data_IF_388972965703
#
_entry.id   IF_388972965703
#
_cell.length_a   1.000
_cell.length_b   1.000
_cell.length_c   1.000
_cell.angle_alpha   90.00
_cell.angle_beta   90.00
_cell.angle_gamma   90.00
#
_symmetry.space_group_name_H-M   'P 1'
#
loop_
_entity.id
_entity.type
_entity.pdbx_description
1 polymer ?
#
# COMPACT_ATOMS: atom_id res chain seq x y z
N UNK A 1 -10.32 -15.31 14.77
CA UNK A 1 -10.82 -14.13 14.80
C UNK A 1 -10.49 -13.48 13.34
N UNK A 2 -10.66 -13.54 12.60
CA UNK A 2 -10.15 -13.09 11.30
C UNK A 2 -9.93 -11.41 11.17
N UNK A 3 -9.63 -10.90 10.06
CA UNK A 3 -9.79 -9.21 10.29
C UNK A 3 -10.92 -8.44 10.31
N UNK A 4 -11.77 -9.12 9.55
CA UNK A 4 -13.72 -8.79 9.55
C UNK A 4 -13.95 -8.74 10.94
N UNK A 5 -14.09 -10.21 11.36
CA UNK A 5 -14.42 -10.12 12.56
C UNK A 5 -13.66 -9.07 13.77
N UNK A 6 -12.33 -8.74 13.98
CA UNK A 6 -12.02 -7.57 14.50
C UNK A 6 -12.27 -6.59 14.32
N UNK A 7 -12.78 -6.05 12.69
CA UNK A 7 -13.02 -4.47 12.65
C UNK A 7 -14.58 -4.48 12.97
N UNK A 8 -15.60 -5.46 12.67
CA UNK A 8 -16.62 -5.97 12.65
C UNK A 8 -16.75 -5.51 14.20
N UNK A 9 -16.19 -6.05 15.26
CA UNK A 9 -16.47 -5.70 16.69
C UNK A 9 -16.69 -4.45 16.97
N UNK A 10 -15.92 -3.28 16.92
CA UNK A 10 -15.47 -2.21 17.09
C UNK A 10 -16.42 -1.25 16.71
N UNK A 11 -16.61 -0.42 17.47
CA UNK A 11 -17.53 0.35 17.43
C UNK A 11 -17.90 1.47 16.40
N UNK A 12 -18.53 1.79 16.03
CA UNK A 12 -18.56 2.86 14.66
C UNK A 12 -17.47 4.39 14.63
N UNK A 13 -17.97 4.92 15.95
CA UNK A 13 -17.46 6.00 15.78
C UNK A 13 -15.58 5.23 16.96
N UNK A 14 -14.68 4.22 16.67
CA UNK A 14 -13.19 3.96 17.13
C UNK A 14 -12.64 5.14 16.88
N UNK A 15 -11.50 5.12 17.68
CA UNK A 15 -10.23 5.86 17.22
C UNK A 15 -9.65 4.70 16.51
N UNK A 16 -9.82 3.23 16.73
CA UNK A 16 -9.11 2.66 16.43
C UNK A 16 -8.98 2.63 14.44
N UNK A 17 -8.00 2.66 14.29
CA UNK A 17 -7.22 3.47 12.53
C UNK A 17 -8.02 2.37 11.28
N UNK A 18 -7.80 1.13 12.32
CA UNK A 18 -8.23 -0.51 11.49
C UNK A 18 -9.85 -0.62 10.60
N UNK A 19 -10.57 0.44 12.15
CA UNK A 19 -12.11 -0.01 11.88
C UNK A 19 -12.23 1.25 10.10
N UNK A 20 -12.01 2.17 9.97
CA UNK A 20 -11.99 3.04 8.92
C UNK A 20 -11.15 2.44 7.66
N UNK A 21 -9.96 1.80 7.77
CA UNK A 21 -9.28 1.42 6.50
C UNK A 21 -10.14 0.00 5.86
N UNK A 22 -10.39 -0.72 7.21
CA UNK A 22 -11.30 -1.96 7.00
C UNK A 22 -12.76 -1.50 6.30
N UNK A 23 -13.81 -0.50 6.53
CA UNK A 23 -14.67 -0.42 5.96
C UNK A 23 -14.86 0.55 4.30
N UNK A 24 -13.84 1.60 4.68
CA UNK A 24 -13.59 2.34 3.46
C UNK A 24 -12.22 2.11 2.67
N UNK A 25 -11.44 1.59 2.76
CA UNK A 25 -9.97 1.61 2.00
C UNK A 25 -10.01 -0.15 1.34
N UNK A 26 -9.91 -0.89 2.36
CA UNK A 26 -9.22 -2.26 2.28
C UNK A 26 -10.18 -2.90 1.11
N UNK A 27 -9.65 -3.46 0.00
CA UNK A 27 -10.53 -4.00 -1.24
C UNK A 27 -11.06 -3.51 -1.97
N UNK A 28 -10.76 -2.12 -1.76
CA UNK A 28 -11.41 -0.88 -2.37
C UNK A 28 -10.41 -0.41 -3.73
N UNK A 29 -10.86 -0.36 -5.11
CA UNK A 29 -10.16 0.11 -5.86
C UNK A 29 -9.39 1.35 -5.52
N UNK A 30 -8.36 1.57 -6.18
CA UNK A 30 -7.79 3.21 -6.12
C UNK A 30 -7.22 3.56 -7.47
N UNK A 31 -7.55 4.44 -7.76
CA UNK A 31 -7.30 5.14 -8.70
C UNK A 31 -6.28 6.01 -9.02
N UNK A 32 -5.66 6.46 -7.92
CA UNK A 32 -4.49 7.70 -8.07
C UNK A 32 -3.29 6.59 -7.99
N UNK A 33 -1.96 7.46 -8.64
CA UNK A 33 -0.85 6.63 -8.51
C UNK A 33 -0.12 6.91 -7.14
N UNK A 34 -0.65 7.88 -6.76
CA UNK A 34 0.12 8.77 -5.39
C UNK A 34 -0.01 7.87 -4.42
N UNK A 35 -1.38 7.39 -4.21
CA UNK A 35 -2.40 6.91 -3.35
C UNK A 35 -2.02 5.10 -3.36
N UNK A 36 -1.73 5.10 -4.88
CA UNK A 36 -1.15 3.68 -4.83
C UNK A 36 0.17 3.00 -4.56
N UNK A 37 1.36 4.05 -4.65
CA UNK A 37 2.28 4.48 -3.74
C UNK A 37 2.38 4.24 -2.53
N UNK A 38 1.88 5.34 -1.76
CA UNK A 38 1.75 5.19 -0.68
C UNK A 38 0.95 3.60 -0.47
N UNK A 39 -0.16 2.37 -0.43
CA UNK A 39 -0.25 1.12 -0.20
C UNK A 39 1.07 0.36 -0.23
N UNK A 40 1.61 0.76 -1.11
CA UNK A 40 2.75 -0.29 -1.79
C UNK A 40 3.70 0.06 -0.38
N UNK A 41 4.31 1.39 -0.11
CA UNK A 41 5.26 1.50 0.71
C UNK A 41 4.91 1.29 2.01
N UNK A 42 3.59 1.37 2.66
CA UNK A 42 2.81 1.15 3.81
C UNK A 42 2.93 -0.77 3.95
N UNK A 43 2.94 -1.22 3.13
CA UNK A 43 2.88 -3.05 3.08
C UNK A 43 3.95 -3.49 3.29
N UNK A 44 5.36 -2.16 2.37
CA UNK A 44 6.44 -2.67 2.55
C UNK A 44 7.10 -2.60 3.72
N UNK A 45 6.58 -1.33 4.89
CA UNK A 45 7.21 -1.09 6.52
C UNK A 45 5.87 -1.69 7.23
N UNK A 46 5.15 -2.65 6.89
CA UNK A 46 4.35 -3.45 7.78
C UNK A 46 5.28 -4.91 8.23
N UNK A 47 6.10 -5.36 6.78
CA UNK A 47 6.96 -6.21 7.59
C UNK A 47 7.52 -6.19 8.90
N UNK A 48 7.45 -6.87 9.91
CA UNK A 48 7.75 -7.27 11.39
C UNK A 48 7.38 -5.99 12.14
N UNK A 49 5.76 -5.83 12.06
CA UNK A 49 5.32 -5.13 12.46
C UNK A 49 3.49 -5.30 12.29
N UNK A 50 2.63 -4.89 13.16
CA UNK A 50 1.28 -4.69 13.02
C UNK A 50 0.81 -4.10 12.19
N UNK A 51 -0.35 -4.16 11.38
CA UNK A 51 -0.89 -3.00 11.00
C UNK A 51 -0.97 -2.10 11.02
N UNK A 52 -1.66 -2.17 12.18
CA UNK A 52 -2.32 -1.36 13.24
C UNK A 52 -1.13 -0.27 13.31
N UNK A 53 0.15 -0.53 13.83
CA UNK A 53 1.08 0.27 13.67
C UNK A 53 1.62 0.83 12.53
N UNK A 54 1.63 0.33 11.44
CA UNK A 54 1.65 1.34 10.35
C UNK A 54 0.51 2.13 9.85
N UNK A 55 -1.02 2.45 10.19
CA UNK A 55 -1.69 2.87 10.35
C UNK A 55 -1.87 4.48 11.37
N UNK A 56 -1.44 3.75 12.72
CA UNK A 56 -1.28 4.97 13.52
C UNK A 56 0.11 5.73 13.06
N UNK A 57 0.71 5.38 12.46
CA UNK A 57 2.37 6.00 11.64
C UNK A 57 2.02 6.83 10.54
N UNK A 58 0.45 6.45 9.71
CA UNK A 58 0.66 6.75 8.21
C UNK A 58 0.69 8.51 8.58
N UNK A 59 0.09 9.11 9.09
CA UNK A 59 0.21 10.77 8.80
C UNK A 59 1.62 11.22 8.99
N UNK A 60 2.71 10.23 9.58
CA UNK A 60 4.11 10.97 10.00
C UNK A 60 4.94 10.65 8.26
N UNK A 61 4.33 9.44 7.77
CA UNK A 61 4.72 8.55 6.98
C UNK A 61 4.55 9.71 5.66
N UNK A 62 3.38 10.13 5.54
CA UNK A 62 2.42 11.18 5.01
C UNK A 62 3.59 12.13 4.22
N UNK A 63 3.96 12.79 5.66
CA UNK A 63 4.65 13.88 6.02
C UNK A 63 6.06 13.82 5.64
N UNK A 64 6.04 12.73 5.81
CA UNK A 64 7.84 12.25 5.62
C UNK A 64 7.96 11.81 4.18
N UNK A 65 7.22 11.68 3.67
CA UNK A 65 7.05 11.02 1.74
C UNK A 65 6.61 12.05 1.14
N UNK A 66 6.30 13.24 1.46
CA UNK A 66 5.78 14.20 0.52
C UNK A 66 4.10 14.04 0.15
N UNK A 67 3.52 13.68 1.05
CA UNK A 67 2.12 13.17 0.45
C UNK A 67 2.13 11.90 -0.58
N UNK A 68 3.19 11.17 -0.28
CA UNK A 68 3.85 9.90 -1.60
C UNK A 68 3.44 10.13 -2.95
N UNK A 69 4.10 11.56 -2.96
CA UNK A 69 4.27 12.20 -4.56
C UNK A 69 5.42 11.43 -5.67
N UNK A 70 5.13 10.65 -6.08
CA UNK A 70 5.62 10.09 -6.83
C UNK A 70 6.95 10.62 -7.43
N UNK A 71 6.75 11.97 -7.86
CA UNK A 71 7.73 12.39 -8.74
C UNK A 71 8.74 12.85 -7.21
N UNK A 72 7.89 13.88 -6.56
CA UNK A 72 9.14 14.22 -5.40
C UNK A 72 9.96 13.00 -4.76
N UNK A 73 8.78 12.00 -4.35
CA UNK A 73 9.69 10.61 -3.49
C UNK A 73 10.68 10.27 -4.49
N UNK A 74 10.57 10.39 -5.70
CA UNK A 74 11.56 9.34 -7.01
C UNK A 74 12.75 10.51 -7.14
N UNK A 75 12.81 11.84 -6.45
CA UNK A 75 14.14 12.65 -6.54
C UNK A 75 14.59 12.96 -5.24
N UNK A 76 14.13 12.35 -4.09
CA UNK A 76 14.61 12.19 -2.81
C UNK A 76 16.19 11.65 -2.82
N UNK A 77 17.29 12.22 -2.01
CA UNK A 77 18.90 12.87 -2.34
C UNK A 77 19.35 12.12 -0.97
N UNK A 78 20.74 12.36 -0.78
CA UNK A 78 21.53 11.67 0.37
C UNK A 78 20.97 12.56 1.56
N UNK A 79 20.73 14.16 1.67
CA UNK A 79 19.86 14.76 2.61
C UNK A 79 18.69 14.29 3.00
N UNK A 80 17.28 13.90 2.00
CA UNK A 80 16.31 13.47 2.52
C UNK A 80 16.62 12.17 3.09
N UNK A 81 17.47 10.91 2.43
CA UNK A 81 17.51 9.79 3.08
C UNK A 81 18.30 10.33 4.67
N UNK A 82 19.20 10.60 5.13
CA UNK A 82 19.56 11.05 6.11
C UNK A 82 18.25 11.87 7.21
N UNK A 83 17.40 12.37 6.37
CA UNK A 83 16.53 13.29 7.68
C UNK A 83 15.31 11.94 7.70
N UNK A 84 15.11 11.17 6.85
CA UNK A 84 14.20 10.14 6.99
C UNK A 84 14.59 9.16 7.99
N UNK A 85 15.98 8.77 8.19
CA UNK A 85 16.51 7.70 9.25
C UNK A 85 17.15 8.15 10.36
N UNK A 86 16.58 10.02 10.71
CA UNK A 86 16.25 10.37 11.71
C UNK A 86 14.70 10.61 12.56
N UNK A 87 13.75 10.59 11.39
CA UNK A 87 12.62 10.49 11.75
C UNK A 87 11.82 9.55 12.63
N UNK A 88 11.28 9.77 13.80
CA UNK A 88 11.19 8.51 14.77
C UNK A 88 9.83 8.14 14.42
N UNK A 89 8.87 9.32 14.02
CA UNK A 89 7.32 8.78 13.86
C UNK A 89 7.55 7.85 12.48
N UNK A 90 7.94 7.71 11.39
CA UNK A 90 8.52 5.98 10.69
C UNK A 90 9.31 5.13 11.40
N UNK A 91 9.20 4.32 10.22
CA UNK A 91 9.94 2.88 10.02
C UNK A 91 11.51 3.24 9.72
N UNK A 92 12.53 3.51 10.80
CA UNK A 92 13.89 3.70 10.56
C UNK A 92 14.73 2.36 9.83
N UNK A 93 14.28 2.64 8.94
CA UNK A 93 15.29 0.66 8.21
C UNK A 93 15.67 1.67 7.03
N UNK A 94 17.13 2.06 6.77
CA UNK A 94 17.80 2.37 5.84
C UNK A 94 17.18 1.25 4.84
N UNK A 95 17.66 0.12 4.24
CA UNK A 95 17.19 -0.63 2.97
C UNK A 95 15.53 -0.22 2.56
N UNK A 96 14.31 -0.32 3.81
CA UNK A 96 13.35 0.15 3.60
C UNK A 96 12.72 1.77 2.69
N UNK A 97 13.60 2.52 3.20
CA UNK A 97 13.64 3.71 3.02
C UNK A 97 14.10 3.86 1.46
N UNK A 98 15.49 3.33 0.94
CA UNK A 98 16.20 3.46 -0.11
C UNK A 98 15.18 2.58 -1.10
N UNK A 99 14.70 1.40 -0.46
CA UNK A 99 13.65 0.90 -1.53
C UNK A 99 12.36 1.44 -2.56
N UNK A 100 11.88 2.75 -0.51
CA UNK A 100 10.85 3.44 -1.49
C UNK A 100 11.22 4.28 -2.79
N UNK A 101 12.31 5.10 -2.66
CA UNK A 101 12.67 6.05 -3.44
C UNK A 101 13.12 5.61 -4.80
N UNK A 102 13.61 4.79 -4.93
CA UNK A 102 14.32 3.08 -5.89
C UNK A 102 12.38 2.73 -6.60
N UNK A 103 11.41 2.38 -5.54
CA UNK A 103 9.84 2.19 -5.90
C UNK A 103 9.11 3.69 -6.50
N UNK A 104 9.47 4.46 -6.72
CA UNK A 104 8.91 5.97 -6.83
C UNK A 104 9.43 6.02 -8.14
N UNK A 105 10.98 5.70 -8.15
CA UNK A 105 11.34 6.07 -9.57
C UNK A 105 11.52 5.27 -10.75
N UNK A 106 10.55 4.14 -10.40
CA UNK A 106 10.08 3.04 -11.11
C UNK A 106 8.79 3.10 -11.53
N UNK A 107 8.13 3.13 -11.00
CA UNK A 107 6.75 4.03 -11.27
C UNK A 107 6.72 5.42 -11.66
N UNK A 108 7.72 6.35 -11.62
CA UNK A 108 7.81 7.41 -12.65
C UNK A 108 8.05 6.89 -14.03
N UNK A 109 9.31 5.28 -14.17
CA UNK A 109 9.35 4.89 -15.18
C UNK A 109 8.00 4.40 -15.97
N UNK A 110 7.42 3.44 -15.17
CA UNK A 110 6.03 3.29 -15.90
C UNK A 110 5.06 4.13 -16.09
N UNK A 111 4.93 5.50 -15.68
CA UNK A 111 3.82 6.58 -15.79
C UNK A 111 4.40 6.84 -17.44
N UNK A 112 5.52 7.05 -17.81
CA UNK A 112 6.26 7.62 -18.98
C UNK A 112 5.38 6.22 -20.16
N UNK A 113 5.78 5.21 -19.99
CA UNK A 113 5.67 4.28 -20.60
C UNK A 113 4.02 4.18 -20.90
N UNK A 114 3.03 4.37 -19.57
CA UNK A 114 1.61 3.03 -19.69
C UNK A 114 0.88 4.63 -19.32
N UNK A 115 1.50 6.07 -19.19
CA UNK A 115 0.34 6.79 -18.80
C UNK A 115 0.49 6.98 -17.37
N UNK A 116 0.38 5.64 -16.42
CA UNK A 116 0.07 5.38 -14.83
C UNK A 116 0.50 4.41 -14.20
N UNK A 117 0.70 4.15 -12.98
CA UNK A 117 0.83 2.95 -12.56
C UNK A 117 -0.29 2.12 -12.79
N UNK A 118 -1.15 2.66 -12.27
CA UNK A 118 -3.29 1.99 -12.26
C UNK A 118 -3.18 1.87 -13.41
N UNK A 119 -2.88 2.36 -14.71
CA UNK A 119 -3.05 1.59 -16.03
C UNK A 119 -2.27 0.35 -16.16
N UNK A 120 -0.29 0.32 -15.47
CA UNK A 120 0.21 -0.76 -15.58
C UNK A 120 -0.48 -1.55 -14.91
N UNK A 121 -0.78 -1.64 -13.89
CA UNK A 121 -2.06 -2.54 -13.12
C UNK A 121 -2.96 -3.13 -13.88
N UNK A 122 -3.91 -2.45 -14.26
CA UNK A 122 -5.05 -2.39 -15.09
C UNK A 122 -4.60 -3.47 -16.29
N UNK A 123 -3.34 -3.12 -16.74
CA UNK A 123 -2.95 -4.31 -18.49
C UNK A 123 -2.20 -5.66 -17.88
N UNK A 124 -1.70 -5.63 -16.39
CA UNK A 124 -1.54 -6.65 -16.10
C UNK A 124 -2.58 -7.96 -15.78
N UNK A 125 -3.53 -7.22 -15.51
CA UNK A 125 -4.80 -8.15 -14.77
C UNK A 125 -5.52 -8.60 -15.78
N UNK A 126 -6.54 -9.80 -15.28
CA UNK A 126 -6.48 -10.62 -14.50
C UNK A 126 -4.97 -11.15 -14.41
N UNK A 127 -4.51 -11.78 -13.14
CA UNK A 127 -3.11 -12.65 -12.94
C UNK A 127 -3.49 -13.19 -11.51
N UNK A 128 -2.93 -14.69 -11.22
CA UNK A 128 -2.89 -15.12 -10.31
C UNK A 128 -1.62 -14.56 -9.04
N UNK A 129 -1.71 -14.77 -7.99
CA UNK A 129 -0.66 -14.13 -7.13
C UNK A 129 0.71 -14.50 -6.88
N UNK A 130 1.57 -15.67 -7.63
CA UNK A 130 2.40 -15.94 -8.01
C UNK A 130 2.64 -15.49 -9.34
N UNK A 131 1.99 -15.56 -10.14
CA UNK A 131 2.21 -14.02 -11.40
C UNK A 131 2.79 -12.79 -11.15
N UNK A 132 1.82 -12.33 -10.27
CA UNK A 132 1.84 -11.05 -9.51
C UNK A 132 3.33 -10.59 -8.67
N UNK A 133 3.71 -11.67 -7.83
CA UNK A 133 4.68 -11.96 -7.17
C UNK A 133 6.00 -11.79 -8.22
N UNK A 134 6.02 -12.21 -9.43
CA UNK A 134 7.45 -12.43 -10.28
C UNK A 134 7.31 -11.15 -10.87
N UNK A 135 6.10 -10.93 -11.13
CA UNK A 135 6.35 -9.19 -12.09
C UNK A 135 6.92 -8.18 -11.07
N UNK A 136 6.25 -8.04 -9.93
CA UNK A 136 6.73 -7.19 -8.84
C UNK A 136 8.09 -7.54 -8.91
N UNK A 137 9.01 -8.46 -8.78
CA UNK A 137 9.96 -8.69 -8.19
C UNK A 137 10.87 -8.20 -9.32
N UNK A 138 10.37 -8.00 -10.81
CA UNK A 138 11.36 -7.41 -11.81
C UNK A 138 11.15 -6.28 -12.01
N UNK A 139 10.41 -5.31 -11.61
CA UNK A 139 10.02 -4.06 -11.53
C UNK A 139 10.72 -3.22 -10.10
N UNK A 140 10.40 -3.48 -8.60
CA UNK A 140 10.82 -3.43 -7.76
C UNK A 140 11.28 -3.73 -6.42
N UNK A 141 11.52 -3.14 -5.13
CA UNK A 141 12.57 -3.55 -4.48
C UNK A 141 11.16 -3.64 -2.89
N UNK A 142 12.05 -4.41 -2.08
CA UNK A 142 10.88 -5.01 -1.14
C UNK A 142 9.44 -5.63 -1.12
N UNK A 143 9.31 -6.06 -2.37
CA UNK A 143 8.07 -7.06 -2.51
C UNK A 143 7.79 -8.46 -2.65
N UNK A 144 8.09 -9.03 -1.19
CA UNK A 144 7.81 -10.00 -0.89
C UNK A 144 6.55 -11.01 -1.51
N UNK A 145 6.38 -11.73 -1.22
CA UNK A 145 4.78 -12.83 -1.22
C UNK A 145 3.78 -12.34 -0.82
N UNK A 146 3.85 -12.33 0.38
CA UNK A 146 2.76 -11.68 1.63
C UNK A 146 2.90 -9.90 1.45
N UNK A 147 3.45 -9.20 0.35
CA UNK A 147 3.39 -7.58 0.61
C UNK A 147 3.10 -7.56 -0.60
N UNK A 148 3.11 -7.98 -2.00
CA UNK A 148 2.32 -8.11 -2.91
C UNK A 148 1.46 -9.18 -3.40
N UNK A 149 0.87 -9.83 -1.84
CA UNK A 149 -0.32 -10.09 -1.30
C UNK A 149 -1.45 -9.45 -1.29
N UNK A 150 -1.06 -9.00 -0.14
CA UNK A 150 -2.14 -7.63 0.30
C UNK A 150 -1.60 -6.38 -0.28
N UNK A 151 -0.88 -6.05 -0.75
CA UNK A 151 -1.20 -4.77 -1.56
C UNK A 151 -2.15 -4.84 -2.43
N UNK A 152 -2.52 -6.07 -3.30
CA UNK A 152 -3.34 -6.40 -4.57
C UNK A 152 -4.31 -6.60 -3.85
N UNK A 153 -4.92 -7.08 -2.96
CA UNK A 153 -5.64 -7.93 -2.25
C UNK A 153 -6.96 -6.42 -2.04
N UNK A 154 -5.60 -5.53 -1.13
CA UNK A 154 -6.04 -4.20 -0.43
C UNK A 154 -6.67 -3.41 -1.74
N UNK A 155 -5.94 -3.39 -2.57
CA UNK A 155 -7.02 -2.48 -3.91
C UNK A 155 -7.80 -3.49 -5.02
N UNK A 156 -8.33 -4.93 -4.32
CA UNK A 156 -9.27 -5.35 -4.88
C UNK A 156 -8.71 -6.50 -6.49
N UNK A 157 -7.56 -6.36 -6.67
CA UNK A 157 -7.10 -7.45 -7.85
C UNK A 157 -6.88 -8.43 -7.59
N UNK A 158 -6.69 -9.06 -6.49
CA UNK A 158 -6.98 -10.12 -5.55
C UNK A 158 -8.34 -10.78 -4.45
N UNK A 159 -8.72 -11.45 -4.78
CA UNK A 159 -10.15 -11.79 -4.06
C UNK A 159 -8.99 -11.79 -2.35
N UNK A 160 -10.27 -11.69 -1.72
CA UNK A 160 -10.09 -12.25 0.20
C UNK A 160 -9.82 -11.12 1.07
N UNK A 161 -9.79 -9.90 0.84
CA UNK A 161 -10.09 -8.43 1.56
C UNK A 161 -11.19 -8.75 2.49
N UNK A 162 -12.13 -9.66 2.52
CA UNK A 162 -13.33 -9.58 2.82
C UNK A 162 -13.68 -11.06 2.52
N UNK A 163 -14.54 -11.37 3.71
CA UNK A 163 -15.36 -12.96 3.08
C UNK A 163 -16.91 -12.50 3.13
N UNK A 164 -17.75 -13.58 2.35
CA UNK A 164 -18.96 -12.96 1.95
C UNK A 164 -20.19 -12.58 2.75
N UNK A 165 -19.62 -12.72 4.32
CA UNK A 165 -20.17 -12.35 5.65
C UNK A 165 -19.92 -11.25 5.93
N UNK A 166 -19.46 -9.94 5.63
CA UNK A 166 -18.55 -8.94 5.82
C UNK A 166 -19.53 -7.98 5.45
N UNK A 167 -20.06 -7.16 5.85
CA UNK A 167 -21.11 -6.27 5.60
C UNK A 167 -20.73 -5.45 4.18
N UNK A 168 -19.23 -5.29 4.85
CA UNK A 168 -18.42 -4.38 3.58
C UNK A 168 -18.05 -5.24 1.93
N UNK A 169 -18.12 -6.50 2.39
CA UNK A 169 -17.85 -7.30 0.86
C UNK A 169 -19.14 -7.49 0.37
N UNK A 170 -20.44 -6.77 0.27
CA UNK A 170 -21.09 -6.23 -0.64
C UNK A 170 -21.38 -5.09 -1.19
N UNK A 171 -20.71 -4.07 -0.28
CA UNK A 171 -20.43 -2.58 -0.76
C UNK A 171 -18.82 -2.69 -2.13
N UNK A 172 -18.46 -3.66 -2.27
CA UNK A 172 -16.86 -3.89 -2.52
C UNK A 172 -17.68 -4.38 -4.24
N UNK A 173 -18.53 -5.67 -4.09
CA UNK A 173 -19.24 -5.84 -5.27
C UNK A 173 -19.92 -4.71 -6.04
N UNK A 174 -20.33 -4.11 -5.42
CA UNK A 174 -22.00 -2.94 -6.41
C UNK A 174 -20.89 -1.81 -6.81
N UNK A 175 -19.54 -1.89 -6.34
CA UNK A 175 -18.72 -0.88 -6.70
C UNK A 175 -17.50 -1.23 -8.12
N UNK A 176 -17.36 -2.45 -8.13
CA UNK A 176 -16.62 -2.79 -8.93
C UNK A 176 -17.32 -3.38 -10.56
#
# INVERSE_FOLDING_TARGET
MNYCDFCNALPENTPNPNKHYHDHEYGFAVAHDNALFERLILEINQAGLSWTTILNKRAAFQAAYAQFDVAKVAAFDENDMARLLADAGIVRNKLKIQAAIFNAQKIQSIQKETGSFKNWLDQHHPRDKAAWVKLFKQHFKFVGGEIVGEFLMSLGYLAGAHHEHCPIYSKIKSTG
#
